data_IF_395718027255
#
_entry.id   IF_395718027255
#
_cell.length_a   1.000
_cell.length_b   1.000
_cell.length_c   1.000
_cell.angle_alpha   90.00
_cell.angle_beta   90.00
_cell.angle_gamma   90.00
#
_symmetry.space_group_name_H-M   'P 1'
#
loop_
_entity.id
_entity.type
_entity.pdbx_description
1 polymer ?
#
# COMPACT_ATOMS: atom_id res chain seq x y z
N UNK A 1 9.01 -32.80 10.56
CA UNK A 1 8.88 -31.40 9.71
C UNK A 1 8.62 -30.62 10.87
N UNK A 2 9.68 -29.43 11.15
CA UNK A 2 9.26 -28.42 12.05
C UNK A 2 9.30 -26.89 11.23
N UNK A 3 8.55 -26.80 10.99
CA UNK A 3 7.68 -25.52 10.12
C UNK A 3 8.25 -24.35 10.75
N UNK A 4 8.61 -23.41 8.99
CA UNK A 4 9.42 -21.90 9.34
C UNK A 4 8.06 -21.44 10.36
N UNK A 5 8.59 -20.32 10.85
CA UNK A 5 7.82 -19.84 12.28
C UNK A 5 7.38 -18.71 11.24
N UNK A 6 6.87 -18.38 10.62
CA UNK A 6 5.62 -17.40 10.19
C UNK A 6 5.06 -17.20 10.63
N UNK A 7 4.16 -15.69 11.33
CA UNK A 7 2.87 -15.40 11.55
C UNK A 7 1.73 -15.96 11.00
N UNK A 8 0.63 -16.13 11.79
CA UNK A 8 -0.55 -17.01 11.31
C UNK A 8 -0.99 -16.40 9.85
N UNK A 9 -0.70 -15.03 9.56
CA UNK A 9 -1.07 -14.63 8.13
C UNK A 9 0.06 -14.74 7.06
N UNK A 10 1.19 -14.86 7.09
CA UNK A 10 2.38 -15.71 6.36
C UNK A 10 2.14 -17.00 6.35
N UNK A 11 1.51 -17.80 7.19
CA UNK A 11 1.33 -18.98 7.07
C UNK A 11 0.10 -19.39 6.31
N UNK A 12 -0.90 -19.03 6.56
CA UNK A 12 -2.29 -18.61 5.52
C UNK A 12 -1.72 -18.39 4.18
N UNK A 13 -0.94 -17.45 3.66
CA UNK A 13 -0.74 -17.13 2.44
C UNK A 13 0.47 -18.18 1.71
N UNK A 14 1.20 -18.63 2.45
CA UNK A 14 2.16 -20.01 2.16
C UNK A 14 1.04 -20.64 1.51
N UNK A 15 -0.01 -21.44 2.46
CA UNK A 15 -0.60 -22.16 2.08
C UNK A 15 -1.79 -22.25 1.13
N UNK A 16 -2.50 -20.95 0.97
CA UNK A 16 -3.06 -20.69 0.11
C UNK A 16 -2.36 -21.24 -1.41
N UNK A 17 -0.86 -19.79 -1.73
CA UNK A 17 -0.06 -20.19 -2.94
C UNK A 17 0.14 -21.36 -3.03
N UNK A 18 0.12 -22.70 -2.32
CA UNK A 18 0.57 -23.62 -2.91
C UNK A 18 -0.62 -24.25 -3.33
N UNK A 19 -2.03 -23.87 -3.00
CA UNK A 19 -2.71 -24.65 -3.82
C UNK A 19 -3.55 -23.63 -4.95
N UNK A 20 -3.02 -22.96 -4.98
CA UNK A 20 -2.97 -21.96 -5.99
C UNK A 20 -2.16 -22.55 -7.31
N UNK A 21 -1.32 -23.03 -6.70
CA UNK A 21 -0.29 -23.27 -7.56
C UNK A 21 -0.59 -24.86 -8.16
N UNK A 22 -1.05 -25.22 -7.43
CA UNK A 22 -1.55 -26.89 -7.59
C UNK A 22 -2.83 -26.69 -7.96
N UNK A 23 -3.76 -26.13 -8.53
CA UNK A 23 -4.71 -25.43 -9.20
C UNK A 23 -4.23 -25.29 -10.85
N UNK A 24 -3.53 -24.31 -10.37
CA UNK A 24 -3.19 -23.77 -11.94
C UNK A 24 -2.41 -25.04 -12.97
N UNK A 25 -1.58 -25.44 -12.60
CA UNK A 25 -1.11 -26.80 -12.62
C UNK A 25 -1.83 -28.01 -13.11
N UNK A 26 -2.61 -27.69 -12.83
CA UNK A 26 -4.25 -28.95 -12.78
C UNK A 26 -4.66 -28.86 -14.04
N UNK A 27 -4.60 -27.32 -14.81
CA UNK A 27 -5.33 -26.91 -15.84
C UNK A 27 -6.49 -26.20 -15.67
N UNK A 28 -6.53 -25.64 -14.13
CA UNK A 28 -7.67 -24.58 -14.20
C UNK A 28 -7.75 -23.47 -14.88
N UNK A 29 -9.06 -22.64 -15.24
CA UNK A 29 -9.07 -21.30 -15.40
C UNK A 29 -8.30 -20.38 -14.37
N UNK A 30 -7.35 -19.32 -14.79
CA UNK A 30 -6.88 -18.56 -13.53
C UNK A 30 -7.52 -17.68 -13.29
N UNK A 31 -8.80 -17.17 -14.35
CA UNK A 31 -9.63 -16.23 -14.20
C UNK A 31 -10.75 -16.61 -13.41
N UNK A 32 -10.86 -17.71 -13.21
CA UNK A 32 -11.88 -18.47 -12.06
C UNK A 32 -10.91 -18.25 -10.77
N UNK A 33 -9.79 -18.74 -10.66
CA UNK A 33 -9.08 -18.39 -9.44
C UNK A 33 -9.65 -17.16 -8.69
N UNK A 34 -9.15 -15.87 -9.96
CA UNK A 34 -8.93 -14.57 -9.44
C UNK A 34 -10.75 -13.91 -9.07
N UNK A 35 -11.71 -14.99 -9.65
CA UNK A 35 -12.49 -14.38 -9.67
C UNK A 35 -13.30 -14.95 -7.80
N UNK A 36 -12.74 -15.65 -7.83
CA UNK A 36 -12.96 -16.84 -5.67
C UNK A 36 -12.13 -15.86 -4.94
N UNK A 37 -11.64 -15.51 -5.25
CA UNK A 37 -10.22 -14.81 -4.08
C UNK A 37 -10.28 -13.03 -4.05
N UNK A 38 -11.05 -12.53 -5.46
CA UNK A 38 -11.08 -11.18 -5.30
C UNK A 38 -12.58 -10.75 -4.24
N UNK A 39 -12.60 -9.86 -3.33
CA UNK A 39 -13.79 -9.48 -2.52
C UNK A 39 -13.84 -10.29 -1.01
N UNK A 40 -13.08 -11.09 -0.47
CA UNK A 40 -12.81 -11.80 0.33
C UNK A 40 -12.47 -10.40 1.37
N UNK A 41 -13.26 -10.31 2.16
CA UNK A 41 -12.66 -9.47 3.30
C UNK A 41 -12.32 -10.33 4.82
N UNK A 42 -11.33 -9.47 4.87
CA UNK A 42 -10.82 -9.40 6.41
C UNK A 42 -10.49 -8.62 7.45
N UNK A 43 -10.55 -8.53 9.13
CA UNK A 43 -10.53 -7.48 10.03
C UNK A 43 -10.51 -6.63 9.51
N UNK A 44 -9.07 -6.64 8.87
CA UNK A 44 -8.09 -5.43 8.84
C UNK A 44 -7.76 -4.93 7.10
N UNK A 45 -8.92 -3.68 6.40
CA UNK A 45 -8.74 -3.65 5.10
C UNK A 45 -7.61 -2.80 5.16
N UNK A 46 -6.74 -2.90 3.96
CA UNK A 46 -5.94 -1.80 4.11
C UNK A 46 -5.48 -0.82 2.52
N UNK A 47 -4.90 0.04 2.73
CA UNK A 47 -4.64 0.81 1.02
C UNK A 47 -3.45 0.57 0.58
N UNK A 48 -3.15 -0.19 -0.26
CA UNK A 48 -1.54 0.00 -0.92
C UNK A 48 -1.95 0.65 -2.81
N UNK A 49 -1.00 0.87 -3.07
CA UNK A 49 -0.61 1.69 -4.53
C UNK A 49 -1.83 1.92 -4.67
N UNK A 50 -2.94 2.99 -4.06
CA UNK A 50 -4.48 3.42 -4.24
C UNK A 50 -5.32 2.45 -4.79
N UNK A 51 -5.41 1.36 -4.50
CA UNK A 51 -6.17 0.28 -4.29
C UNK A 51 -6.78 -0.29 -3.09
N UNK A 52 -7.53 -0.26 -2.37
CA UNK A 52 -8.46 -0.71 -1.43
C UNK A 52 -8.14 -2.43 -1.23
N UNK A 53 -7.25 -3.04 -0.59
CA UNK A 53 -6.88 -4.85 -0.53
C UNK A 53 -7.98 -4.85 1.32
N UNK A 54 -8.64 -6.17 0.72
CA UNK A 54 -9.61 -6.24 2.02
C UNK A 54 -9.05 -7.50 2.43
N UNK A 55 -8.14 -8.30 2.02
CA UNK A 55 -7.49 -9.01 3.14
C UNK A 55 -6.38 -9.66 2.13
N UNK A 56 -5.41 -10.42 3.13
CA UNK A 56 -4.44 -11.27 2.49
C UNK A 56 -5.18 -12.31 0.93
N UNK A 57 -6.08 -13.15 0.61
CA UNK A 57 -6.51 -13.72 -0.29
C UNK A 57 -7.34 -12.72 -1.55
N UNK A 58 -7.59 -11.58 -1.21
CA UNK A 58 -7.99 -9.82 -1.91
C UNK A 58 -6.79 -9.96 -2.92
N UNK A 59 -5.58 -9.78 -2.31
CA UNK A 59 -4.04 -9.26 -2.17
C UNK A 59 -3.80 -10.31 -3.63
N UNK A 60 -4.18 -11.35 -3.28
CA UNK A 60 -3.17 -12.59 -4.16
C UNK A 60 -4.49 -12.86 -5.46
N UNK A 61 -5.46 -12.12 -5.47
CA UNK A 61 -6.56 -12.43 -6.41
C UNK A 61 -6.26 -11.21 -7.06
N UNK A 62 -6.05 -9.82 -6.73
CA UNK A 62 -5.56 -8.62 -7.26
C UNK A 62 -4.08 -8.95 -8.42
N UNK A 63 -2.86 -9.10 -7.50
CA UNK A 63 -1.76 -9.71 -8.10
C UNK A 63 -1.52 -10.45 -9.02
N UNK A 64 -2.80 -11.65 -9.11
CA UNK A 64 -3.19 -12.12 -10.28
C UNK A 64 -3.93 -11.74 -11.57
N UNK A 65 -4.72 -11.08 -11.53
CA UNK A 65 -5.51 -9.88 -12.12
C UNK A 65 -4.25 -9.66 -12.69
N UNK A 66 -3.45 -8.86 -12.19
CA UNK A 66 -2.37 -7.93 -13.11
C UNK A 66 -1.43 -8.86 -13.43
N UNK A 67 -1.04 -9.68 -13.38
CA UNK A 67 -0.26 -10.56 -14.11
C UNK A 67 -0.90 -11.29 -15.28
N UNK A 68 -2.06 -11.57 -15.19
CA UNK A 68 -2.77 -12.30 -16.62
C UNK A 68 -3.41 -10.63 -17.60
N UNK A 69 -3.67 -9.55 -17.08
CA UNK A 69 -3.99 -8.54 -17.64
C UNK A 69 -2.01 -8.45 -18.79
N UNK A 70 -1.21 -7.91 -17.66
CA UNK A 70 0.15 -7.94 -18.39
C UNK A 70 0.81 -8.97 -19.49
N UNK A 71 -0.06 -10.40 -18.85
CA UNK A 71 0.83 -11.72 -19.98
C UNK A 71 -0.28 -10.73 -21.22
N UNK A 72 -1.16 -10.80 -21.11
CA UNK A 72 -2.40 -10.52 -21.94
C UNK A 72 -2.21 -9.36 -23.24
N UNK A 73 -1.72 -8.18 -22.32
CA UNK A 73 -0.73 -7.28 -22.68
C UNK A 73 0.66 -7.30 -23.98
N UNK A 74 1.62 -8.46 -23.08
CA UNK A 74 2.68 -8.62 -23.80
C UNK A 74 2.95 -9.37 -24.86
N UNK A 75 1.65 -9.88 -26.10
CA UNK A 75 2.05 -10.04 -27.37
C UNK A 75 1.98 -9.37 -27.62
N UNK A 76 1.97 -7.95 -27.31
CA UNK A 76 1.96 -7.27 -27.98
C UNK A 76 3.09 -5.55 -27.24
N UNK A 77 4.23 -5.89 -27.45
CA UNK A 77 5.08 -4.78 -27.86
C UNK A 77 5.51 -4.39 -25.93
N UNK A 78 6.80 -4.85 -25.38
CA UNK A 78 7.90 -3.92 -24.00
C UNK A 78 7.64 -3.53 -23.06
N UNK A 79 8.27 -4.43 -22.60
CA UNK A 79 8.57 -3.99 -20.71
C UNK A 79 8.75 -2.41 -20.64
N UNK A 80 7.21 -1.95 -20.32
CA UNK A 80 7.39 -0.69 -19.69
C UNK A 80 7.94 -1.05 -17.97
N UNK A 81 8.79 -1.13 -17.47
CA UNK A 81 9.81 -1.18 -16.47
C UNK A 81 9.07 0.01 -16.01
N UNK A 82 8.20 0.60 -14.81
CA UNK A 82 7.73 1.68 -14.46
C UNK A 82 9.30 2.28 -14.05
N UNK A 83 9.36 3.25 -14.87
CA UNK A 83 11.08 4.38 -14.46
C UNK A 83 10.87 4.87 -13.31
N UNK A 84 11.78 4.56 -12.62
CA UNK A 84 12.05 5.83 -10.95
C UNK A 84 11.82 6.73 -12.02
N UNK A 85 10.98 7.89 -11.06
CA UNK A 85 11.36 9.49 -12.15
C UNK A 85 12.65 9.42 -11.03
N UNK A 86 13.73 9.68 -12.53
CA UNK A 86 14.96 10.73 -11.91
C UNK A 86 14.61 12.18 -12.29
N UNK A 87 14.18 12.98 -10.67
CA UNK A 87 14.16 14.07 -10.90
C UNK A 87 15.56 14.94 -10.75
N UNK A 88 16.27 15.09 -11.85
CA UNK A 88 17.34 16.02 -12.03
C UNK A 88 16.99 17.36 -11.62
N UNK A 89 17.51 17.98 -10.54
CA UNK A 89 16.72 19.34 -9.99
C UNK A 89 17.64 20.38 -10.54
N UNK A 90 17.21 20.90 -11.20
CA UNK A 90 17.63 22.59 -11.80
C UNK A 90 17.42 23.53 -10.41
N UNK A 91 18.27 24.40 -10.17
CA UNK A 91 18.59 25.56 -9.31
C UNK A 91 17.44 26.44 -8.88
N UNK A 92 17.52 26.54 -7.54
CA UNK A 92 17.37 27.61 -6.85
C UNK A 92 15.79 28.50 -6.99
N UNK A 93 15.42 28.42 -5.03
CA UNK A 93 15.00 29.83 -3.84
C UNK A 93 13.28 29.98 -4.18
N UNK A 94 12.36 29.40 -3.29
CA UNK A 94 12.25 29.91 -2.39
C UNK A 94 11.95 29.62 -0.49
N UNK A 95 12.17 30.15 0.38
CA UNK A 95 11.85 30.06 2.14
C UNK A 95 10.17 29.57 1.59
N UNK A 96 10.03 28.63 1.88
CA UNK A 96 8.84 28.30 2.05
C UNK A 96 8.73 28.35 3.81
N UNK A 97 8.31 29.23 4.21
CA UNK A 97 8.04 29.13 5.94
C UNK A 97 6.79 27.95 6.08
N UNK A 98 6.96 27.21 7.08
CA UNK A 98 5.93 26.04 6.91
C UNK A 98 4.86 26.89 8.28
N UNK A 99 3.71 27.07 7.88
CA UNK A 99 2.81 27.78 8.83
C UNK A 99 2.50 26.50 9.43
N UNK A 100 2.41 26.21 10.29
CA UNK A 100 1.74 25.10 10.97
C UNK A 100 0.44 25.59 11.71
N UNK A 101 -0.76 25.01 11.35
CA UNK A 101 -2.01 25.20 11.40
C UNK A 101 -2.37 24.49 13.01
N UNK A 102 -3.51 25.38 13.98
CA UNK A 102 -4.00 24.43 14.84
C UNK A 102 -5.28 24.25 14.50
N UNK A 103 -5.16 22.76 15.10
CA UNK A 103 -6.66 22.35 14.35
C UNK A 103 -7.97 22.74 15.33
N UNK A 104 -7.54 23.09 16.61
CA UNK A 104 -8.39 22.77 17.11
C UNK A 104 -8.75 24.30 17.33
N UNK A 105 -8.15 25.71 17.64
CA UNK A 105 -8.59 27.19 17.58
C UNK A 105 -8.82 27.80 16.03
N UNK A 106 -8.02 26.56 14.93
CA UNK A 106 -8.24 27.13 13.57
C UNK A 106 -7.35 28.30 13.20
N UNK A 107 -6.44 28.96 14.42
CA UNK A 107 -5.69 30.01 13.93
C UNK A 107 -4.45 29.32 14.15
N UNK A 108 -3.64 30.01 13.11
CA UNK A 108 -2.58 29.14 12.49
C UNK A 108 -1.19 30.37 13.09
N UNK A 109 -1.50 31.69 13.70
CA UNK A 109 -0.31 32.67 14.26
C UNK A 109 0.28 32.60 15.88
N UNK A 110 0.03 31.63 15.96
CA UNK A 110 0.45 31.22 17.56
C UNK A 110 0.98 29.43 17.44
N UNK A 111 1.45 28.68 16.31
CA UNK A 111 2.08 27.69 16.84
C UNK A 111 3.30 27.60 17.35
N UNK A 112 3.92 27.23 18.03
CA UNK A 112 5.30 27.45 18.19
C UNK A 112 5.89 26.17 18.50
N UNK A 113 7.17 25.71 18.30
CA UNK A 113 7.94 24.17 18.15
C UNK A 113 8.52 24.91 19.35
N UNK A 114 7.89 23.97 20.53
CA UNK A 114 8.97 23.81 21.95
C UNK A 114 9.35 22.60 22.30
N UNK A 115 10.84 22.27 22.08
CA UNK A 115 11.11 20.58 22.67
C UNK A 115 10.92 19.95 21.97
N UNK A 116 10.68 20.25 20.49
CA UNK A 116 10.84 18.96 19.54
C UNK A 116 9.23 18.71 19.79
N UNK A 117 7.91 19.26 20.18
CA UNK A 117 7.11 19.22 20.15
C UNK A 117 6.33 20.89 19.65
N UNK A 118 5.04 20.60 18.28
CA UNK A 118 4.55 21.85 17.98
C UNK A 118 3.36 22.09 19.08
N UNK A 119 3.58 23.12 19.91
CA UNK A 119 2.34 23.27 21.02
C UNK A 119 1.45 25.39 20.10
N UNK A 120 0.94 25.00 20.93
CA UNK A 120 -0.25 26.20 20.50
C UNK A 120 -0.51 27.23 22.20
N UNK A 121 0.29 28.20 21.84
CA UNK A 121 -0.12 29.08 22.94
C UNK A 121 -1.51 29.72 23.58
N UNK A 122 -2.64 29.57 22.31
CA UNK A 122 -3.51 30.14 22.69
C UNK A 122 -5.09 28.98 23.55
N UNK A 123 -4.98 27.43 22.54
CA UNK A 123 -5.41 26.72 23.20
C UNK A 123 -4.84 25.40 23.82
N UNK A 124 -3.14 25.64 24.12
CA UNK A 124 -3.05 24.43 24.90
C UNK A 124 -3.12 23.00 24.00
N UNK A 125 -3.45 22.86 22.70
CA UNK A 125 -3.14 21.46 21.58
C UNK A 125 -1.48 21.76 21.83
N UNK A 126 -1.10 20.56 21.61
CA UNK A 126 0.33 19.73 21.11
C UNK A 126 0.25 18.94 20.29
N UNK A 127 1.42 18.48 19.70
CA UNK A 127 1.42 17.11 19.02
C UNK A 127 3.47 16.73 18.69
N UNK A 128 3.75 15.75 19.15
CA UNK A 128 5.20 15.88 19.34
C UNK A 128 5.30 14.72 18.81
N UNK A 129 6.44 14.34 17.60
CA UNK A 129 6.65 13.13 16.97
C UNK A 129 7.54 12.17 17.76
#
# INVERSE_FOLDING_TARGET
TIGKAGGNAAAQSEAISRLISLALRSGLDPNAIVRQLNGISGPNPTWEDGRLILSTPDAIGKALDDYLKENNAGSNNSVAMKEKVRITMAQETSAQETSYECKDCGTSANVVNEGGCLTCRECGWSKCD
#
